data_IF_435719532442
#
_entry.id   IF_435719532442
#
_cell.length_a   1.000
_cell.length_b   1.000
_cell.length_c   1.000
_cell.angle_alpha   90.00
_cell.angle_beta   90.00
_cell.angle_gamma   90.00
#
_symmetry.space_group_name_H-M   'P 1'
#
loop_
_entity.id
_entity.type
_entity.pdbx_description
1 polymer ?
#
# COMPACT_ATOMS: atom_id res chain seq x y z
N UNK A 1 -11.81 2.47 11.77
CA UNK A 1 -11.92 0.87 11.92
C UNK A 1 -10.52 0.69 12.35
N UNK A 2 -10.81 -0.32 13.43
CA UNK A 2 -10.19 -0.71 14.17
C UNK A 2 -9.43 -2.14 13.60
N UNK A 3 -10.33 -2.95 13.35
CA UNK A 3 -10.58 -4.23 12.56
C UNK A 3 -10.18 -4.33 11.25
N UNK A 4 -9.91 -3.47 10.47
CA UNK A 4 -9.73 -3.41 9.37
C UNK A 4 -8.68 -4.58 8.70
N UNK A 5 -7.60 -4.36 9.33
CA UNK A 5 -6.30 -5.44 8.63
C UNK A 5 -6.35 -6.43 9.20
N UNK A 6 -6.88 -6.70 10.04
CA UNK A 6 -7.17 -8.29 10.81
C UNK A 6 -7.99 -8.74 9.81
N UNK A 7 -9.56 -8.43 9.95
CA UNK A 7 -10.38 -9.12 8.79
C UNK A 7 -9.79 -9.21 7.21
N UNK A 8 -9.09 -8.24 7.05
CA UNK A 8 -7.72 -8.17 5.36
C UNK A 8 -7.34 -9.56 5.33
N UNK A 9 -6.46 -9.73 6.35
CA UNK A 9 -5.25 -10.72 6.61
C UNK A 9 -6.28 -12.25 6.83
N UNK A 10 -7.40 -12.51 7.40
CA UNK A 10 -8.10 -13.50 7.63
C UNK A 10 -8.94 -13.76 6.45
N UNK A 11 -9.23 -12.82 5.43
CA UNK A 11 -9.74 -13.01 4.20
C UNK A 11 -8.58 -13.46 3.17
N UNK A 12 -8.01 -12.88 3.09
CA UNK A 12 -6.65 -13.00 2.32
C UNK A 12 -6.13 -14.35 2.79
N UNK A 13 -5.77 -14.51 3.93
CA UNK A 13 -5.37 -16.25 4.27
C UNK A 13 -6.48 -17.27 3.42
N UNK A 14 -7.99 -17.11 3.78
CA UNK A 14 -8.99 -18.19 2.92
C UNK A 14 -8.59 -18.15 1.68
N UNK A 15 -8.06 -16.70 0.79
CA UNK A 15 -8.40 -16.63 -0.35
C UNK A 15 -6.97 -17.68 -1.03
N UNK A 16 -6.24 -17.20 -0.47
CA UNK A 16 -4.80 -18.08 -0.53
C UNK A 16 -4.44 -19.66 -0.37
N UNK A 17 -5.36 -20.08 0.36
CA UNK A 17 -5.13 -21.48 1.19
C UNK A 17 -6.28 -22.25 -0.01
N UNK A 18 -7.35 -21.34 -0.56
CA UNK A 18 -8.43 -21.97 -1.68
C UNK A 18 -7.35 -21.73 -2.87
N UNK A 19 -6.69 -20.87 -3.75
CA UNK A 19 -5.98 -21.09 -4.64
C UNK A 19 -5.01 -21.77 -4.41
N UNK A 20 -3.80 -22.21 -2.75
CA UNK A 20 -2.62 -23.00 -3.08
C UNK A 20 -3.44 -24.45 -3.24
N UNK A 21 -4.49 -24.84 -2.31
CA UNK A 21 -5.14 -26.12 -2.43
C UNK A 21 -5.26 -26.56 -3.75
N UNK A 22 -6.21 -25.68 -4.23
CA UNK A 22 -7.08 -26.33 -5.81
C UNK A 22 -6.24 -26.19 -6.80
N UNK A 23 -4.93 -24.99 -7.15
CA UNK A 23 -4.00 -24.73 -8.37
C UNK A 23 -2.51 -24.81 -7.88
N UNK A 24 -1.93 -25.33 -6.85
CA UNK A 24 -0.63 -25.34 -6.35
C UNK A 24 0.07 -23.60 -6.74
N UNK A 25 -1.26 -22.73 -6.21
CA UNK A 25 -0.20 -21.66 -6.96
C UNK A 25 -0.98 -21.02 -6.36
N UNK A 26 -0.67 -19.33 -5.58
CA UNK A 26 -0.91 -18.14 -4.89
C UNK A 26 -1.86 -17.45 -6.31
N UNK A 27 -3.32 -16.97 -5.56
CA UNK A 27 -4.39 -15.77 -6.24
C UNK A 27 -3.48 -15.40 -7.62
N UNK A 28 -2.57 -14.55 -7.17
CA UNK A 28 -1.64 -13.56 -8.59
C UNK A 28 -0.93 -14.84 -9.06
N UNK A 29 -0.66 -15.76 -8.58
CA UNK A 29 0.37 -16.54 -10.12
C UNK A 29 -0.41 -17.43 -10.93
N UNK A 30 -1.89 -17.65 -9.97
CA UNK A 30 -2.69 -18.61 -10.99
C UNK A 30 -3.83 -17.49 -11.88
N UNK A 31 -3.55 -16.32 -11.32
CA UNK A 31 -3.57 -15.19 -12.65
C UNK A 31 -3.12 -14.79 -13.48
N UNK A 32 -2.05 -15.08 -13.26
CA UNK A 32 -0.53 -15.21 -14.59
C UNK A 32 -0.20 -16.68 -14.61
N UNK A 33 -1.25 -17.86 -14.43
CA UNK A 33 -0.84 -18.89 -15.22
C UNK A 33 0.58 -19.79 -14.47
N UNK A 34 0.99 -19.58 -13.37
CA UNK A 34 2.58 -19.75 -12.76
C UNK A 34 1.59 -21.15 -11.82
N UNK A 35 2.59 -21.60 -11.73
CA UNK A 35 2.72 -22.73 -10.22
C UNK A 35 3.84 -23.15 -9.41
N UNK A 36 3.60 -23.62 -8.01
CA UNK A 36 4.48 -23.87 -7.44
C UNK A 36 5.06 -25.30 -7.19
N UNK A 37 6.07 -24.98 -7.21
CA UNK A 37 6.79 -26.71 -7.64
C UNK A 37 7.99 -26.49 -6.25
N UNK A 38 8.10 -27.78 -5.28
CA UNK A 38 9.11 -28.01 -4.43
C UNK A 38 9.62 -27.87 -5.07
N UNK A 39 11.71 -27.31 -4.48
CA UNK A 39 12.92 -27.13 -4.85
C UNK A 39 13.25 -28.88 -4.38
N UNK A 40 14.11 -29.19 -5.97
CA UNK A 40 14.06 -30.59 -5.71
C UNK A 40 13.71 -31.82 -6.12
N UNK A 41 12.54 -31.35 -6.66
CA UNK A 41 12.01 -32.22 -7.95
C UNK A 41 12.68 -31.92 -9.19
N UNK A 42 13.87 -33.06 -9.62
CA UNK A 42 14.42 -32.83 -11.46
C UNK A 42 13.33 -34.09 -12.47
N UNK A 43 12.20 -34.15 -11.78
CA UNK A 43 11.48 -34.93 -12.67
C UNK A 43 10.81 -33.75 -13.24
N UNK A 44 9.72 -34.39 -14.55
CA UNK A 44 8.56 -33.87 -15.18
C UNK A 44 7.56 -33.32 -13.91
N UNK A 45 7.09 -32.02 -13.82
CA UNK A 45 6.77 -31.47 -12.79
C UNK A 45 5.41 -31.80 -12.79
N UNK A 46 5.21 -32.57 -11.19
CA UNK A 46 4.12 -33.20 -11.24
C UNK A 46 2.96 -32.12 -11.37
N UNK A 47 1.59 -33.34 -11.95
CA UNK A 47 0.23 -32.54 -12.23
C UNK A 47 -0.13 -31.46 -11.09
N UNK A 48 -0.55 -30.04 -11.64
CA UNK A 48 -0.82 -29.04 -10.73
C UNK A 48 -1.99 -29.77 -9.72
N UNK A 49 -2.97 -30.38 -10.07
CA UNK A 49 -4.25 -30.85 -9.22
C UNK A 49 -3.61 -31.89 -7.98
N UNK A 50 -2.15 -32.41 -7.88
CA UNK A 50 -1.95 -33.33 -6.63
C UNK A 50 -1.29 -32.39 -5.76
N UNK A 51 -1.47 -30.51 -5.94
CA UNK A 51 -1.20 -29.97 -4.59
C UNK A 51 0.38 -29.77 -4.16
N UNK A 52 0.68 -28.68 -3.26
CA UNK A 52 1.85 -28.92 -2.62
C UNK A 52 1.61 -29.75 -1.88
N UNK A 53 3.30 -30.91 -1.16
CA UNK A 53 3.24 -31.39 0.25
C UNK A 53 2.58 -30.28 1.53
N UNK A 54 1.88 -30.84 2.48
CA UNK A 54 1.60 -30.10 3.66
C UNK A 54 2.45 -28.96 4.44
N UNK A 55 3.54 -29.37 4.51
CA UNK A 55 4.40 -28.67 4.78
C UNK A 55 5.02 -27.37 4.12
N UNK A 56 5.12 -27.33 2.47
CA UNK A 56 5.86 -26.46 1.51
C UNK A 56 4.15 -25.64 1.86
N UNK A 57 3.10 -26.25 1.33
CA UNK A 57 1.95 -25.43 1.19
C UNK A 57 1.90 -24.42 2.47
N UNK A 58 1.67 -24.84 4.11
CA UNK A 58 1.71 -24.55 5.47
C UNK A 58 3.02 -22.84 5.52
N UNK A 59 4.28 -23.64 5.04
CA UNK A 59 5.64 -22.40 5.03
C UNK A 59 5.11 -21.47 3.96
N UNK A 60 4.21 -21.90 2.21
CA UNK A 60 3.85 -20.71 1.37
C UNK A 60 2.92 -20.18 2.11
N UNK A 61 1.76 -20.49 2.59
CA UNK A 61 0.67 -19.53 3.09
C UNK A 61 1.18 -18.93 4.10
N UNK A 62 2.06 -19.23 5.01
CA UNK A 62 2.22 -18.63 5.95
C UNK A 62 3.53 -17.08 5.62
N UNK A 63 4.44 -17.65 5.10
CA UNK A 63 4.90 -16.78 4.41
C UNK A 63 4.42 -15.93 3.67
N UNK A 64 3.60 -15.79 2.18
CA UNK A 64 2.80 -14.75 1.99
C UNK A 64 1.64 -14.29 2.86
N UNK A 65 1.18 -14.43 3.49
CA UNK A 65 0.00 -13.52 4.35
C UNK A 65 1.02 -13.15 5.59
N UNK A 66 1.91 -13.96 6.20
CA UNK A 66 2.13 -12.98 7.80
C UNK A 66 3.54 -12.25 7.43
N UNK A 67 4.09 -12.20 6.72
CA UNK A 67 5.41 -11.32 6.18
C UNK A 67 4.62 -10.01 6.09
N UNK A 68 3.70 -9.80 4.90
CA UNK A 68 3.18 -8.62 4.47
C UNK A 68 2.60 -8.04 5.73
N UNK A 69 1.75 -8.78 6.10
CA UNK A 69 1.14 -8.30 7.47
C UNK A 69 1.60 -7.68 8.61
N UNK A 70 2.95 -8.27 8.67
CA UNK A 70 4.01 -8.26 9.86
C UNK A 70 4.54 -6.55 9.48
N UNK A 71 4.69 -6.63 8.09
CA UNK A 71 5.47 -5.74 7.45
C UNK A 71 4.52 -4.38 7.49
N UNK A 72 3.48 -3.95 7.08
CA UNK A 72 2.04 -3.62 7.37
C UNK A 72 2.09 -2.75 8.94
N UNK A 73 1.78 -3.24 9.70
CA UNK A 73 1.83 -3.50 11.21
C UNK A 73 3.26 -2.67 11.83
N UNK A 74 4.48 -3.15 11.21
CA UNK A 74 5.81 -1.97 11.51
C UNK A 74 5.79 -0.86 11.09
N UNK A 75 5.56 -0.91 9.68
CA UNK A 75 5.42 0.59 9.14
C UNK A 75 4.39 1.74 9.98
N UNK A 76 3.09 1.09 10.56
CA UNK A 76 2.67 1.84 11.17
C UNK A 76 2.71 2.48 12.50
N UNK A 77 3.68 1.03 13.19
CA UNK A 77 4.08 1.47 14.52
C UNK A 77 5.30 2.28 13.85
N UNK A 78 5.88 2.19 13.11
CA UNK A 78 7.69 3.27 13.01
C UNK A 78 6.84 4.66 12.98
N UNK A 79 5.62 4.87 12.17
CA UNK A 79 4.93 6.01 12.07
C UNK A 79 4.09 7.14 12.68
N UNK A 80 3.29 6.32 13.51
CA UNK A 80 3.01 6.48 15.06
C UNK A 80 4.05 6.83 15.86
N UNK A 81 5.36 6.30 16.03
CA UNK A 81 6.41 6.83 17.17
C UNK A 81 6.98 7.79 16.62
N UNK A 82 7.17 7.88 15.31
CA UNK A 82 8.39 9.07 14.77
C UNK A 82 7.07 10.37 15.02
N UNK A 83 5.42 10.30 14.52
CA UNK A 83 4.47 11.36 14.92
C UNK A 83 5.00 11.72 16.15
N UNK A 84 4.80 10.75 17.30
CA UNK A 84 4.75 10.96 19.06
C UNK A 84 6.39 11.47 19.01
N UNK A 85 7.69 11.72 18.57
CA UNK A 85 8.91 11.99 18.82
C UNK A 85 8.61 13.93 18.38
N UNK A 86 8.15 13.82 16.98
CA UNK A 86 8.34 15.10 15.97
C UNK A 86 6.91 16.18 17.32
N UNK A 87 6.09 15.61 17.66
CA UNK A 87 5.28 16.54 18.86
C UNK A 87 5.30 16.10 20.31
N UNK A 88 6.52 15.78 20.47
CA UNK A 88 6.33 15.94 22.38
C UNK A 88 7.05 16.61 22.56
N UNK A 89 6.95 17.24 23.64
CA UNK A 89 7.93 18.26 24.69
C UNK A 89 8.63 17.30 25.27
N UNK A 90 9.48 17.47 25.05
CA UNK A 90 11.07 16.93 26.09
C UNK A 90 11.07 16.54 27.08
N UNK A 91 10.64 15.25 27.68
CA UNK A 91 10.67 14.22 28.89
C UNK A 91 12.00 14.07 29.55
N UNK A 92 12.09 13.92 30.42
CA UNK A 92 13.68 13.28 31.28
C UNK A 92 13.56 12.01 30.59
N UNK A 93 15.06 11.31 30.01
CA UNK A 93 15.20 10.09 29.91
C UNK A 93 15.02 8.82 30.49
N UNK A 94 13.60 8.40 30.52
CA UNK A 94 13.60 6.58 30.65
C UNK A 94 14.22 5.87 29.94
N UNK A 95 14.41 4.61 30.33
CA UNK A 95 15.01 3.46 29.57
C UNK A 95 14.30 3.21 28.22
N UNK A 96 12.51 3.26 28.46
CA UNK A 96 11.94 3.08 27.44
C UNK A 96 11.93 3.95 26.15
N UNK A 97 12.49 5.38 26.25
CA UNK A 97 12.45 6.39 25.38
C UNK A 97 13.84 5.92 24.61
N UNK A 98 14.90 5.91 25.24
CA UNK A 98 16.33 5.25 24.92
C UNK A 98 15.91 4.20 23.77
N UNK A 99 15.19 3.25 23.89
CA UNK A 99 15.04 2.19 23.29
C UNK A 99 13.53 2.90 22.05
N UNK A 100 12.99 3.19 22.07
CA UNK A 100 12.31 4.12 21.37
C UNK A 100 12.89 4.83 20.31
N UNK A 101 13.66 5.39 20.29
CA UNK A 101 15.01 6.13 19.60
C UNK A 101 15.95 5.26 19.52
N UNK A 102 16.43 4.32 19.45
CA UNK A 102 17.39 3.34 18.96
C UNK A 102 16.51 2.43 17.97
N UNK A 103 14.83 2.11 18.41
CA UNK A 103 13.86 1.37 17.37
C UNK A 103 13.91 2.38 15.93
N UNK A 104 13.70 4.01 16.30
CA UNK A 104 13.23 5.08 15.04
C UNK A 104 14.77 5.41 14.25
N UNK A 105 16.01 4.97 14.85
CA UNK A 105 16.90 5.39 14.05
C UNK A 105 17.67 3.63 13.57
N UNK A 106 17.14 2.78 14.20
CA UNK A 106 17.52 1.43 13.57
C UNK A 106 16.46 0.79 12.25
N UNK A 107 15.11 1.20 12.50
CA UNK A 107 13.98 0.78 11.77
C UNK A 107 14.58 1.34 9.64
N UNK A 108 15.02 2.19 9.37
CA UNK A 108 15.01 2.92 8.17
C UNK A 108 16.25 1.45 7.38
N UNK A 109 17.32 1.68 8.32
CA UNK A 109 18.26 0.66 8.34
C UNK A 109 17.69 -0.38 7.84
N UNK A 110 17.02 -1.32 8.68
CA UNK A 110 16.32 -2.87 8.40
C UNK A 110 15.47 -2.58 7.46
N UNK A 111 14.90 -2.02 7.09
CA UNK A 111 14.08 -1.67 6.10
C UNK A 111 14.79 -1.39 4.48
N UNK A 112 15.82 -0.80 4.74
CA UNK A 112 16.79 -0.34 3.54
C UNK A 112 17.69 -2.34 2.80
N UNK A 113 18.15 -2.68 4.18
CA UNK A 113 18.79 -4.02 3.82
C UNK A 113 17.66 -5.00 3.70
N UNK A 114 16.28 -5.46 4.04
CA UNK A 114 15.31 -6.17 3.62
C UNK A 114 14.63 -5.45 1.93
N UNK A 115 15.33 -4.41 1.65
CA UNK A 115 14.76 -4.01 0.68
C UNK A 115 16.11 -4.66 -0.55
N UNK A 116 17.25 -4.25 -0.24
CA UNK A 116 18.51 -4.63 -0.71
C UNK A 116 18.44 -5.84 -1.24
N UNK A 117 18.16 -7.07 -0.17
CA UNK A 117 17.94 -8.17 -0.06
C UNK A 117 17.60 -8.72 -1.45
N UNK A 118 15.93 -8.11 -1.25
CA UNK A 118 15.04 -8.37 -2.45
C UNK A 118 15.53 -8.41 -3.70
N UNK A 119 16.07 -6.70 -4.11
CA UNK A 119 16.26 -6.22 -5.26
C UNK A 119 17.96 -7.34 -5.74
N UNK A 120 19.13 -7.78 -4.68
CA UNK A 120 20.06 -8.90 -5.02
C UNK A 120 19.22 -10.16 -5.58
N UNK A 121 18.34 -10.52 -5.08
CA UNK A 121 17.42 -12.10 -5.45
C UNK A 121 16.90 -11.55 -7.02
N UNK A 122 16.31 -10.48 -6.88
CA UNK A 122 15.13 -10.23 -7.85
C UNK A 122 16.88 -10.03 -9.65
N UNK A 123 17.97 -9.61 -9.34
CA UNK A 123 18.84 -9.03 -9.90
C UNK A 123 19.71 -10.42 -10.80
N UNK A 124 20.36 -11.05 -9.64
CA UNK A 124 20.59 -12.99 -9.30
C UNK A 124 19.64 -13.65 -9.99
N UNK A 125 18.19 -13.84 -10.35
CA UNK A 125 16.89 -14.01 -11.28
C UNK A 125 17.14 -13.69 -12.37
N UNK A 126 17.21 -12.18 -12.81
CA UNK A 126 17.44 -11.68 -14.27
C UNK A 126 18.71 -12.07 -14.97
N UNK A 127 20.09 -12.56 -14.01
CA UNK A 127 21.33 -12.84 -14.39
C UNK A 127 21.24 -14.04 -14.37
N UNK A 128 20.27 -15.13 -14.36
CA UNK A 128 20.05 -16.70 -14.64
C UNK A 128 20.81 -17.00 -13.71
N UNK A 129 21.55 -17.04 -12.56
CA UNK A 129 22.36 -17.48 -11.48
C UNK A 129 21.19 -18.25 -10.32
N UNK A 130 19.72 -17.16 -10.20
CA UNK A 130 19.01 -17.97 -9.13
C UNK A 130 17.87 -18.50 -10.11
N UNK A 131 17.01 -19.31 -9.52
CA UNK A 131 15.73 -19.94 -9.97
C UNK A 131 14.74 -19.41 -8.96
N UNK A 132 14.85 -18.14 -8.42
CA UNK A 132 13.79 -18.15 -7.76
C UNK A 132 13.85 -16.10 -7.87
N UNK A 133 13.07 -15.37 -7.97
CA UNK A 133 12.79 -14.41 -7.96
C UNK A 133 12.67 -13.33 -6.66
N UNK A 134 12.03 -14.20 -5.61
CA UNK A 134 11.95 -13.44 -3.93
C UNK A 134 12.64 -14.65 -3.23
N UNK A 135 13.18 -13.67 -2.27
CA UNK A 135 13.65 -14.49 -0.92
C UNK A 135 12.26 -15.35 -0.13
N UNK A 136 11.37 -15.09 -0.33
CA UNK A 136 10.50 -15.20 0.17
C UNK A 136 10.09 -17.18 -0.21
N UNK A 137 10.24 -16.99 -1.66
CA UNK A 137 9.86 -18.17 -2.30
C UNK A 137 11.61 -18.88 -2.17
N UNK A 138 12.56 -18.78 -1.61
CA UNK A 138 13.52 -19.07 -1.78
C UNK A 138 13.43 -19.80 0.01
N UNK A 139 13.02 -19.39 0.73
CA UNK A 139 12.44 -20.09 2.41
C UNK A 139 11.26 -20.92 2.54
N UNK A 140 10.38 -20.33 1.37
CA UNK A 140 9.50 -21.58 1.24
C UNK A 140 10.04 -22.84 0.37
N UNK A 141 11.14 -22.89 0.00
CA UNK A 141 12.29 -24.30 -0.94
C UNK A 141 10.90 -24.25 -2.13
N UNK A 142 10.39 -23.29 -2.84
CA UNK A 142 9.52 -23.52 -4.03
C UNK A 142 10.37 -22.69 -4.96
N UNK A 143 10.08 -23.07 -6.32
CA UNK A 143 10.31 -22.10 -7.27
C UNK A 143 8.92 -22.41 -8.49
N UNK A 144 8.72 -21.13 -9.01
CA UNK A 144 8.08 -21.04 -10.07
C UNK A 144 8.18 -21.71 -11.57
N UNK A 145 6.74 -22.21 -11.97
CA UNK A 145 6.88 -22.57 -13.50
C UNK A 145 5.71 -22.42 -13.79
N UNK A 146 5.61 -22.29 -15.43
CA UNK A 146 4.30 -21.51 -16.04
C UNK A 146 3.31 -23.06 -15.66
N UNK A 147 2.31 -22.51 -15.97
CA UNK A 147 1.33 -23.98 -15.85
C UNK A 147 1.33 -24.50 -17.56
N UNK A 148 1.33 -25.74 -17.13
CA UNK A 148 0.82 -26.81 -18.67
C UNK A 148 0.22 -26.76 -19.33
N UNK A 149 -0.19 -27.30 -20.71
CA UNK A 149 -1.91 -27.81 -21.36
C UNK A 149 -1.50 -28.72 -20.56
N UNK A 150 -0.92 -30.17 -19.97
CA UNK A 150 -1.40 -30.78 -19.22
C UNK A 150 -1.95 -30.52 -17.82
N UNK A 151 -1.57 -30.02 -17.40
CA UNK A 151 -2.32 -29.35 -16.18
C UNK A 151 -3.52 -28.60 -15.90
N UNK A 152 -3.35 -27.86 -17.42
CA UNK A 152 -5.21 -26.91 -17.35
C UNK A 152 -6.20 -28.39 -17.55
N UNK A 153 -5.52 -29.40 -18.76
CA UNK A 153 -6.66 -30.45 -18.76
C UNK A 153 -7.15 -31.22 -17.95
N UNK A 154 -6.37 -31.06 -16.63
CA UNK A 154 -6.47 -32.27 -15.61
C UNK A 154 -7.31 -31.42 -14.41
N UNK A 155 -6.70 -29.88 -14.79
CA UNK A 155 -7.65 -29.00 -13.84
C UNK A 155 -9.20 -29.04 -13.97
N UNK A 156 -9.33 -28.63 -15.39
CA UNK A 156 -10.16 -28.76 -15.75
C UNK A 156 -11.75 -30.05 -15.58
N UNK A 157 -10.37 -31.27 -15.84
CA UNK A 157 -11.59 -32.87 -15.72
C UNK A 157 -11.73 -33.43 -13.84
N UNK A 158 -10.77 -31.88 -13.10
CA UNK A 158 -10.93 -32.13 -11.37
C UNK A 158 -12.25 -30.86 -10.96
N UNK A 159 -12.94 -30.22 -11.98
CA UNK A 159 -13.80 -29.30 -11.79
C UNK A 159 -15.25 -30.09 -12.43
N UNK A 160 -15.41 -30.40 -12.92
CA UNK A 160 -15.91 -31.42 -13.76
C UNK A 160 -16.41 -32.55 -12.59
N UNK A 161 -15.46 -33.19 -11.80
CA UNK A 161 -15.72 -33.93 -11.30
C UNK A 161 -15.99 -33.85 -9.98
N UNK A 162 -15.68 -32.61 -9.06
CA UNK A 162 -16.29 -32.29 -7.86
C UNK A 162 -17.53 -31.86 -8.37
N UNK A 163 -18.22 -31.54 -9.43
CA UNK A 163 -19.58 -31.15 -9.61
C UNK A 163 -20.11 -32.65 -9.63
N UNK A 164 -19.46 -33.17 -9.98
CA UNK A 164 -20.58 -35.17 -10.21
C UNK A 164 -20.64 -35.87 -8.75
N UNK A 165 -19.90 -35.71 -7.64
CA UNK A 165 -19.86 -35.83 -6.40
C UNK A 165 -21.05 -36.29 -5.56
N UNK A 166 -21.38 -37.16 -5.31
CA UNK A 166 -23.28 -37.83 -5.01
C UNK A 166 -22.84 -37.59 -3.15
N UNK A 167 -23.89 -37.34 -2.35
CA UNK A 167 -24.00 -37.28 -1.39
C UNK A 167 -23.96 -38.48 -0.64
N UNK A 168 -23.07 -38.69 0.52
CA UNK A 168 -22.86 -39.51 1.56
C UNK A 168 -24.36 -39.24 2.38
N UNK A 169 -24.77 -40.63 2.68
CA UNK A 169 -25.77 -41.33 3.80
C UNK A 169 -25.88 -40.54 5.05
N UNK A 170 -25.03 -39.76 5.41
CA UNK A 170 -25.05 -38.85 6.52
C UNK A 170 -25.47 -37.63 6.69
N UNK A 171 -26.45 -37.17 7.72
CA UNK A 171 -27.01 -35.71 7.61
C UNK A 171 -25.90 -34.51 8.36
N UNK A 172 -24.92 -34.66 8.97
CA UNK A 172 -23.90 -34.44 9.42
C UNK A 172 -22.81 -34.08 8.16
N UNK A 173 -22.58 -34.94 7.88
CA UNK A 173 -21.65 -34.92 5.95
C UNK A 173 -22.21 -34.38 4.90
N UNK A 174 -23.97 -34.33 4.70
CA UNK A 174 -24.41 -33.62 3.66
C UNK A 174 -24.34 -32.30 4.43
N UNK A 175 -24.54 -31.99 5.32
CA UNK A 175 -24.61 -29.97 5.29
C UNK A 175 -22.81 -29.89 5.09
N UNK A 176 -21.77 -30.85 5.82
CA UNK A 176 -20.32 -30.05 5.61
C UNK A 176 -20.31 -30.30 4.62
N UNK A 177 -20.48 -31.01 3.32
CA UNK A 177 -20.51 -30.91 1.94
C UNK A 177 -21.00 -29.94 1.37
N UNK A 178 -22.21 -29.87 1.61
CA UNK A 178 -23.20 -28.35 0.65
C UNK A 178 -22.44 -27.43 1.34
N UNK A 179 -22.14 -27.40 2.63
CA UNK A 179 -21.32 -26.12 2.98
C UNK A 179 -19.91 -25.24 2.39
N UNK A 180 -19.07 -26.58 2.16
CA UNK A 180 -17.98 -26.53 1.68
C UNK A 180 -18.27 -26.28 0.65
N UNK A 181 -19.07 -27.18 -0.38
CA UNK A 181 -19.27 -26.56 -1.97
C UNK A 181 -19.73 -25.41 -2.16
N UNK A 182 -21.07 -24.72 -1.30
CA UNK A 182 -20.94 -23.35 -1.12
C UNK A 182 -19.89 -22.34 -1.01
N UNK A 183 -19.32 -22.73 -0.16
CA UNK A 183 -17.95 -21.91 0.18
C UNK A 183 -16.80 -21.92 -0.79
N UNK A 184 -16.71 -23.56 -1.57
CA UNK A 184 -16.14 -23.43 -2.95
C UNK A 184 -16.41 -22.82 -3.88
N UNK A 185 -17.69 -22.33 -4.48
CA UNK A 185 -18.51 -22.00 -4.82
C UNK A 185 -18.70 -20.02 -5.14
N UNK A 186 -18.33 -19.90 -3.81
CA UNK A 186 -18.27 -18.37 -3.37
C UNK A 186 -16.70 -17.88 -3.94
N UNK A 187 -15.76 -18.92 -3.35
CA UNK A 187 -14.80 -18.20 -3.20
C UNK A 187 -13.57 -18.46 -4.68
N UNK A 188 -14.38 -19.31 -5.43
CA UNK A 188 -14.25 -18.86 -7.12
C UNK A 188 -15.14 -17.85 -8.10
N UNK A 189 -15.94 -17.20 -7.11
CA UNK A 189 -16.81 -16.34 -7.94
C UNK A 189 -16.24 -15.30 -7.30
N UNK A 190 -15.57 -15.27 -6.05
CA UNK A 190 -15.20 -13.59 -5.78
C UNK A 190 -13.67 -13.57 -6.15
N UNK A 191 -13.09 -14.72 -6.75
CA UNK A 191 -11.85 -15.02 -7.14
C UNK A 191 -11.67 -14.23 -8.81
N UNK A 192 -12.85 -14.88 -9.44
CA UNK A 192 -13.11 -14.52 -10.75
C UNK A 192 -13.56 -12.99 -10.72
N UNK A 193 -14.25 -12.36 -9.53
CA UNK A 193 -15.00 -10.72 -9.30
C UNK A 193 -13.80 -9.65 -8.89
N UNK A 194 -12.62 -10.77 -8.09
CA UNK A 194 -11.60 -9.72 -7.80
C UNK A 194 -10.99 -9.53 -9.04
N UNK A 195 -10.50 -10.72 -9.77
CA UNK A 195 -9.89 -10.49 -11.03
C UNK A 195 -10.17 -9.59 -11.84
N UNK A 196 -11.93 -9.45 -12.61
CA UNK A 196 -12.32 -8.47 -12.95
C UNK A 196 -12.38 -6.75 -12.35
N UNK A 197 -12.29 -6.85 -10.95
CA UNK A 197 -12.04 -5.33 -10.35
C UNK A 197 -10.66 -5.36 -10.64
N UNK A 198 -9.90 -5.84 -10.40
CA UNK A 198 -8.54 -5.06 -10.40
C UNK A 198 -8.03 -4.85 -11.84
N UNK A 199 -8.73 -5.45 -12.84
CA UNK A 199 -8.80 -4.90 -13.86
C UNK A 199 -9.54 -3.62 -14.28
N UNK A 200 -10.55 -3.49 -13.77
CA UNK A 200 -11.51 -2.14 -13.69
C UNK A 200 -10.19 -0.52 -13.41
N UNK A 201 -10.16 -1.08 -11.87
CA UNK A 201 -8.81 -0.42 -11.07
C UNK A 201 -7.80 0.16 -11.73
N UNK A 202 -7.44 -1.01 -12.30
CA UNK A 202 -6.19 -0.77 -13.36
C UNK A 202 -6.52 0.44 -14.54
N UNK A 203 -7.96 0.37 -15.16
CA UNK A 203 -8.39 1.31 -16.28
C UNK A 203 -9.06 2.35 -15.66
N UNK A 204 -9.07 2.24 -14.32
CA UNK A 204 -9.23 3.76 -13.57
C UNK A 204 -8.41 4.48 -13.20
N UNK A 205 -7.08 3.85 -12.95
CA UNK A 205 -5.78 4.23 -12.86
C UNK A 205 -5.22 5.04 -13.99
N UNK A 206 -5.30 4.30 -14.77
CA UNK A 206 -4.90 4.61 -16.11
C UNK A 206 -5.75 6.10 -16.19
N UNK A 207 -7.18 5.80 -16.48
CA UNK A 207 -8.34 6.68 -16.65
C UNK A 207 -8.19 8.59 -15.70
N UNK A 208 -7.58 8.17 -14.54
CA UNK A 208 -6.94 9.40 -13.60
C UNK A 208 -5.43 9.69 -13.56
N UNK A 209 -4.83 8.34 -14.36
CA UNK A 209 -3.16 9.02 -14.45
C UNK A 209 -3.18 10.59 -15.04
N UNK A 210 -2.15 11.23 -15.00
CA UNK A 210 -1.80 12.67 -14.66
C UNK A 210 -2.06 12.94 -15.72
N UNK A 211 -1.39 11.84 -16.88
CA UNK A 211 -1.07 12.50 -18.48
C UNK A 211 -2.51 12.03 -18.85
N UNK A 212 -3.56 11.62 -18.44
CA UNK A 212 -5.10 11.62 -18.95
C UNK A 212 -5.70 12.42 -18.64
N UNK A 213 -5.26 12.99 -17.25
CA UNK A 213 -6.06 14.29 -16.61
C UNK A 213 -6.37 15.60 -17.57
N UNK A 214 -4.81 16.17 -17.97
CA UNK A 214 -5.18 16.97 -19.01
C UNK A 214 -6.02 16.56 -20.41
N UNK A 215 -5.91 15.46 -20.82
CA UNK A 215 -6.49 15.42 -21.87
C UNK A 215 -8.14 14.97 -21.47
N UNK A 216 -9.03 13.61 -20.56
CA UNK A 216 -10.31 14.07 -19.87
C UNK A 216 -10.38 15.54 -19.51
N UNK A 217 -9.45 16.63 -18.86
CA UNK A 217 -9.89 18.15 -18.86
C UNK A 217 -10.30 18.62 -19.81
N UNK A 218 -9.75 18.65 -20.80
CA UNK A 218 -9.64 19.74 -22.14
C UNK A 218 -10.77 18.99 -22.57
N UNK A 219 -11.45 17.82 -22.61
CA UNK A 219 -12.42 17.01 -22.94
C UNK A 219 -13.82 17.56 -22.77
N UNK A 220 -13.76 17.84 -20.95
CA UNK A 220 -14.83 18.09 -20.17
C UNK A 220 -14.87 19.42 -19.52
N UNK A 221 -14.15 20.75 -20.02
CA UNK A 221 -13.97 21.72 -19.59
C UNK A 221 -14.66 22.46 -20.64
N UNK A 222 -15.14 24.09 -20.22
CA UNK A 222 -15.27 24.98 -20.98
C UNK A 222 -14.17 25.95 -21.18
N UNK A 223 -14.04 26.43 -22.69
CA UNK A 223 -12.69 27.21 -22.49
C UNK A 223 -12.81 28.17 -21.31
N UNK A 224 -11.51 28.44 -21.01
CA UNK A 224 -11.04 29.08 -19.93
C UNK A 224 -11.22 30.76 -20.13
N UNK A 225 -11.74 31.08 -19.21
CA UNK A 225 -12.27 33.35 -19.26
C UNK A 225 -10.42 33.31 -19.30
N UNK A 226 -10.47 34.32 -20.25
CA UNK A 226 -9.39 35.27 -20.13
C UNK A 226 -8.62 35.37 -18.70
N UNK A 227 -7.78 35.45 -18.60
CA UNK A 227 -7.06 35.59 -17.23
C UNK A 227 -7.47 37.15 -16.46
N UNK A 228 -7.84 37.15 -15.30
CA UNK A 228 -8.17 38.56 -15.12
C UNK A 228 -7.04 39.97 -15.18
N UNK A 229 -7.63 40.63 -15.38
CA UNK A 229 -6.64 41.55 -15.63
C UNK A 229 -5.86 42.14 -14.30
N UNK A 230 -4.73 41.83 -13.74
CA UNK A 230 -4.20 42.54 -12.75
C UNK A 230 -3.94 43.95 -13.17
N UNK A 231 -4.67 44.34 -12.19
CA UNK A 231 -4.43 46.18 -12.11
C UNK A 231 -3.36 46.56 -11.46
N UNK A 232 -2.57 46.04 -12.42
CA UNK A 232 -0.71 46.67 -12.20
C UNK A 232 -0.79 48.06 -11.99
N UNK A 233 -1.33 48.06 -10.34
CA UNK A 233 -0.89 49.39 -9.41
C UNK A 233 0.21 49.72 -9.96
N UNK A 234 0.51 51.06 -10.51
CA UNK A 234 2.22 51.35 -10.84
C UNK A 234 2.56 51.95 -9.35
N UNK A 235 2.44 51.17 -8.14
CA UNK A 235 3.34 51.94 -6.90
C UNK A 235 4.15 50.80 -6.52
N UNK A 236 4.86 49.99 -6.66
CA UNK A 236 5.33 48.80 -6.41
C UNK A 236 7.07 49.51 -5.89
N UNK A 237 7.16 50.05 -4.58
CA UNK A 237 8.68 50.81 -4.80
C UNK A 237 9.75 49.55 -4.32
N UNK A 238 11.02 49.59 -5.68
CA UNK A 238 11.56 48.96 -5.82
C UNK A 238 12.18 48.12 -4.01
N UNK A 239 11.63 47.99 -2.72
CA UNK A 239 12.08 47.59 -1.58
C UNK A 239 11.40 46.22 -1.23
N UNK A 240 10.39 45.64 -1.87
CA UNK A 240 9.71 44.97 -1.76
C UNK A 240 10.17 43.53 -1.60
N UNK A 241 11.38 43.08 -2.57
CA UNK A 241 12.06 41.86 -2.30
C UNK A 241 12.39 41.23 -0.59
N UNK A 242 12.81 42.42 -0.33
CA UNK A 242 13.68 41.92 0.79
C UNK A 242 11.96 42.19 2.11
N UNK A 243 10.76 42.51 2.49
CA UNK A 243 9.90 41.99 2.83
C UNK A 243 9.35 40.73 2.65
N UNK A 244 9.46 40.40 1.36
CA UNK A 244 8.52 38.61 1.23
C UNK A 244 9.20 37.69 1.69
N UNK A 245 10.46 38.02 2.25
CA UNK A 245 11.17 36.67 3.18
C UNK A 245 10.95 36.58 4.67
N UNK A 246 10.45 37.84 4.73
CA UNK A 246 10.24 38.35 6.43
C UNK A 246 8.89 37.88 7.07
N UNK A 247 8.86 37.68 8.35
CA UNK A 247 7.66 37.09 8.87
C UNK A 247 6.53 38.15 9.71
N UNK A 248 5.69 38.91 9.39
CA UNK A 248 4.76 39.85 9.57
C UNK A 248 4.77 39.92 10.98
N UNK A 249 4.88 38.82 12.12
CA UNK A 249 4.70 38.69 13.73
C UNK A 249 5.79 38.91 14.07
N UNK A 250 7.25 38.54 13.75
CA UNK A 250 8.56 38.20 14.34
C UNK A 250 9.56 38.87 13.50
N UNK A 251 9.22 39.96 12.71
CA UNK A 251 10.16 40.14 11.67
C UNK A 251 11.66 39.99 11.62
N UNK A 252 11.32 38.52 11.44
CA UNK A 252 12.91 37.54 11.66
C UNK A 252 12.53 36.53 10.15
N UNK A 253 13.67 36.42 9.52
CA UNK A 253 13.32 35.56 8.43
C UNK A 253 12.37 34.43 8.55
N UNK A 254 11.39 34.02 7.64
CA UNK A 254 10.73 33.32 7.93
C UNK A 254 10.49 31.30 8.00
N UNK A 255 11.03 31.30 9.23
CA UNK A 255 11.36 29.23 9.82
C UNK A 255 9.94 28.72 9.63
N UNK A 256 9.97 27.99 8.85
CA UNK A 256 8.76 27.15 8.45
C UNK A 256 8.13 27.79 7.87
N UNK A 257 7.73 28.40 6.60
CA UNK A 257 6.47 28.94 6.14
C UNK A 257 5.55 28.53 6.40
N UNK A 258 4.41 29.22 6.67
CA UNK A 258 2.97 28.75 6.96
C UNK A 258 2.18 29.52 6.05
N UNK A 259 1.27 29.21 5.07
CA UNK A 259 0.41 30.19 4.72
C UNK A 259 -1.24 29.88 5.33
N UNK A 260 -1.71 31.22 5.48
CA UNK A 260 -2.91 31.04 6.22
C UNK A 260 -4.02 31.08 4.94
N UNK A 261 -4.93 30.16 4.81
CA UNK A 261 -5.41 30.27 3.63
C UNK A 261 -6.92 31.37 3.75
N UNK A 262 -7.06 31.65 4.68
CA UNK A 262 -8.04 32.71 4.84
C UNK A 262 -7.72 34.29 4.13
N UNK A 263 -6.18 34.61 4.41
CA UNK A 263 -6.12 35.81 4.15
C UNK A 263 -4.44 35.45 3.15
N UNK A 264 -3.95 34.64 2.36
CA UNK A 264 -3.12 34.06 1.52
C UNK A 264 -2.08 34.77 2.17
N UNK A 265 -1.68 35.53 3.36
CA UNK A 265 -0.16 35.62 3.96
C UNK A 265 0.85 34.42 4.48
N UNK A 266 1.70 35.02 4.80
CA UNK A 266 2.36 33.97 4.84
C UNK A 266 3.19 34.25 5.82
N UNK A 267 3.34 33.20 7.55
CA UNK A 267 4.72 33.81 8.55
C UNK A 267 5.14 32.23 8.83
N UNK A 268 6.05 32.41 10.02
CA UNK A 268 6.31 31.24 10.63
C UNK A 268 5.23 30.68 10.84
N UNK A 269 5.49 29.05 11.00
CA UNK A 269 4.67 28.23 11.79
C UNK A 269 4.15 28.45 13.02
N UNK A 270 5.45 29.17 14.17
CA UNK A 270 5.34 28.72 15.31
C UNK A 270 4.22 30.27 16.15
N UNK A 271 4.88 31.21 15.13
CA UNK A 271 4.31 32.63 15.15
C UNK A 271 2.44 32.90 15.21
N UNK A 272 2.11 31.79 13.57
CA UNK A 272 0.59 32.18 13.48
C UNK A 272 0.12 30.97 14.06
N UNK A 273 0.48 30.05 14.48
CA UNK A 273 -0.26 29.08 15.43
C UNK A 273 -0.45 29.46 16.66
N UNK A 274 0.39 30.26 17.47
CA UNK A 274 0.42 30.68 18.65
C UNK A 274 -0.47 31.75 18.62
N UNK A 275 -0.49 32.68 17.18
CA UNK A 275 -2.00 33.61 17.43
C UNK A 275 -3.06 33.48 17.03
N UNK A 276 -3.56 32.28 16.13
CA UNK A 276 -4.75 31.85 15.85
C UNK A 276 -5.16 31.21 16.89
N UNK A 277 -4.26 30.28 17.75
CA UNK A 277 -4.53 29.36 18.83
C UNK A 277 -5.82 30.60 19.79
N UNK A 278 -4.76 31.50 20.25
CA UNK A 278 -5.40 32.92 20.82
C UNK A 278 -6.34 33.63 20.86
N UNK A 279 -6.66 33.83 19.52
CA UNK A 279 -7.04 35.11 19.00
C UNK A 279 -8.24 34.38 17.97
N UNK A 280 -8.46 33.16 17.36
CA UNK A 280 -9.36 32.89 16.62
C UNK A 280 -9.26 33.57 15.02
N UNK A 281 -8.37 34.54 14.24
CA UNK A 281 -8.37 35.86 13.58
C UNK A 281 -6.97 35.96 13.12
N UNK A 282 -6.88 35.97 12.00
CA UNK A 282 -5.89 36.79 11.21
C UNK A 282 -5.00 38.18 11.59
N UNK A 283 -4.00 37.68 11.75
CA UNK A 283 -3.44 39.19 12.25
C UNK A 283 -3.16 40.35 11.82
N UNK A 284 -3.30 39.88 9.92
CA UNK A 284 -3.04 41.67 8.96
C UNK A 284 -4.61 41.66 8.79
N UNK A 285 -5.35 40.89 8.35
CA UNK A 285 -6.76 41.24 8.06
C UNK A 285 -8.12 40.98 8.64
N UNK A 286 -7.86 40.37 10.01
CA UNK A 286 -8.54 40.08 11.37
C UNK A 286 -9.95 39.14 10.48
N UNK A 287 -9.73 38.67 9.35
CA UNK A 287 -10.58 37.23 9.13
C UNK A 287 -10.63 36.31 10.06
N UNK A 288 -11.39 35.60 10.30
CA UNK A 288 -11.91 34.90 11.49
C UNK A 288 -11.21 33.56 10.84
N UNK A 289 -10.27 32.57 11.52
CA UNK A 289 -9.73 31.68 11.43
C UNK A 289 -8.91 30.56 12.39
N UNK A 290 -8.82 29.03 12.37
CA UNK A 290 -9.07 28.27 12.58
C UNK A 290 -7.47 27.63 12.37
N UNK A 291 -7.24 26.35 13.37
CA UNK A 291 -5.60 26.13 12.99
C UNK A 291 -5.91 25.08 12.00
N UNK A 292 -7.15 24.67 11.58
CA UNK A 292 -7.66 23.89 10.17
C UNK A 292 -6.17 24.78 8.57
N UNK A 293 -6.71 26.14 8.73
CA UNK A 293 -6.29 27.43 7.65
C UNK A 293 -4.79 27.36 7.77
N UNK A 294 -4.18 26.64 8.66
CA UNK A 294 -2.83 26.69 8.31
C UNK A 294 -2.69 25.63 7.52
N UNK A 295 -1.91 26.09 5.98
CA UNK A 295 -1.35 25.13 5.18
C UNK A 295 0.42 25.71 5.26
N UNK A 296 0.97 24.32 5.46
CA UNK A 296 2.37 24.64 5.54
C UNK A 296 3.04 24.63 4.60
N UNK A 297 3.60 25.48 3.93
CA UNK A 297 4.25 25.42 2.64
C UNK A 297 5.64 25.00 2.45
N UNK A 298 6.57 23.86 1.71
CA UNK A 298 7.59 23.41 1.78
C UNK A 298 8.55 24.13 0.66
N UNK A 299 9.25 24.87 0.81
CA UNK A 299 9.66 24.95 -0.05
C UNK A 299 11.01 24.33 -0.44
N UNK A 300 11.40 24.40 -2.02
CA UNK A 300 12.37 23.38 -2.19
C UNK A 300 13.48 23.40 -2.42
N UNK A 301 13.99 24.92 -1.61
CA UNK A 301 15.33 25.43 -1.02
C UNK A 301 15.63 25.18 0.46
N UNK A 302 15.97 24.26 0.64
CA UNK A 302 16.30 23.44 1.86
C UNK A 302 17.40 22.40 1.73
#
# INVERSE_FOLDING_TARGET
WRWFDEIYTVLDLLLQHYCLSRSAASFSENFYGLKRVPAGVTGPSGLASRGLPTAHHLRSLLLLVLVPYLRVKLDKLFGRLREEEDYAIRFPASHRQRLHKAFLAAYPYLNMGWEAWFLAHQLLYVFGKARHHSPLLLLARVHLVTLSLADVLDLEKRSSSTNASQPGHSVTEQLTFFFSKACGRLASSLSTGLSLGVFFLQFLEWWYSTENQETVKSLSCLPTPPPPVHLDGHLAPAALPALKSLCPLCRKPRANHTALSTSGHVFCYRCIYAYVKRQQRCPMTGYPSELQHLIKLYSPEG
#
